data_IF_686252579204
#
_entry.id   IF_686252579204
#
_cell.length_a   1.000
_cell.length_b   1.000
_cell.length_c   1.000
_cell.angle_alpha   90.00
_cell.angle_beta   90.00
_cell.angle_gamma   90.00
#
_symmetry.space_group_name_H-M   'P 1'
#
loop_
_entity.id
_entity.type
_entity.pdbx_description
1 polymer ?
#
# COMPACT_ATOMS: atom_id res chain seq x y z
N UNK A 1 -18.45 -7.43 18.15
CA UNK A 1 -17.55 -7.23 17.95
C UNK A 1 -17.07 -7.75 17.98
N UNK A 2 -17.16 -7.69 18.13
CA UNK A 2 -16.51 -8.17 17.49
C UNK A 2 -15.01 -7.75 17.48
N UNK A 3 -15.29 -7.42 17.72
CA UNK A 3 -13.99 -7.44 17.94
C UNK A 3 -13.55 -7.24 18.37
N UNK A 4 -13.67 -7.19 18.28
CA UNK A 4 -12.78 -6.80 18.25
C UNK A 4 -12.00 -7.58 18.51
N UNK A 5 -11.95 -7.41 18.59
CA UNK A 5 -10.92 -7.89 18.95
C UNK A 5 -10.11 -8.19 18.70
N UNK A 6 -9.91 -8.27 18.56
CA UNK A 6 -9.29 -8.42 18.52
C UNK A 6 -8.47 -8.60 18.08
N UNK A 7 -8.15 -8.31 18.57
CA UNK A 7 -8.27 -8.23 18.36
C UNK A 7 -6.69 -8.15 18.09
N UNK A 8 -7.08 -8.56 18.12
CA UNK A 8 -5.94 -8.08 17.84
C UNK A 8 -5.35 -8.32 18.01
N UNK A 9 -4.84 -8.96 18.32
CA UNK A 9 -4.15 -8.91 17.57
C UNK A 9 -3.15 -8.67 17.14
N UNK A 10 -3.26 -8.54 16.89
CA UNK A 10 -2.80 -8.21 16.79
C UNK A 10 -1.51 -8.35 16.46
N UNK A 11 -1.57 -8.17 16.35
CA UNK A 11 -0.76 -8.01 16.19
C UNK A 11 0.23 -8.04 15.88
N UNK A 12 0.33 -8.35 15.51
CA UNK A 12 0.85 -8.09 15.07
C UNK A 12 1.85 -8.34 15.28
N UNK A 13 1.85 -8.85 14.71
CA UNK A 13 2.57 -9.25 14.61
C UNK A 13 3.30 -8.84 14.08
N UNK A 14 2.73 -8.49 13.94
CA UNK A 14 3.58 -8.12 13.25
C UNK A 14 4.20 -8.33 13.07
N UNK A 15 4.17 -8.60 12.32
CA UNK A 15 5.11 -8.59 12.04
C UNK A 15 5.41 -8.97 11.56
N UNK A 16 5.54 -8.52 11.32
CA UNK A 16 6.38 -8.29 11.37
C UNK A 16 6.89 -9.14 10.13
N UNK A 17 6.78 -8.81 10.63
CA UNK A 17 7.48 -9.03 10.10
C UNK A 17 8.01 -9.26 9.41
N UNK A 18 7.43 -9.66 9.63
CA UNK A 18 8.35 -9.43 8.93
C UNK A 18 8.54 -9.33 8.29
N UNK A 19 8.68 -9.16 7.85
CA UNK A 19 8.56 -9.56 6.98
C UNK A 19 9.01 -8.80 6.43
N UNK A 20 9.60 -8.34 6.25
CA UNK A 20 10.85 -7.32 5.73
C UNK A 20 11.01 -8.30 4.59
N UNK A 21 10.11 -9.21 4.15
CA UNK A 21 10.92 -10.13 3.38
C UNK A 21 10.57 -9.91 1.40
N UNK A 22 9.37 -9.35 2.07
CA UNK A 22 8.71 -8.73 0.42
C UNK A 22 9.29 -7.23 0.47
N UNK A 23 10.38 -6.34 1.21
CA UNK A 23 11.43 -5.42 0.85
C UNK A 23 12.29 -6.23 0.11
N UNK A 24 12.65 -7.00 -0.01
CA UNK A 24 13.94 -7.97 -0.71
C UNK A 24 13.13 -7.96 -1.79
N UNK A 25 11.84 -8.00 -2.31
CA UNK A 25 11.82 -8.49 -3.67
C UNK A 25 11.60 -7.18 -4.31
N UNK A 26 11.77 -5.93 -3.56
CA UNK A 26 11.38 -4.48 -4.26
C UNK A 26 12.73 -4.28 -4.42
N UNK A 27 14.13 -4.87 -3.73
CA UNK A 27 15.68 -4.44 -4.07
C UNK A 27 16.71 -4.80 -5.73
N UNK A 28 15.22 -4.35 -6.28
CA UNK A 28 16.49 -4.84 -7.78
C UNK A 28 17.01 -3.28 -8.41
N UNK A 29 17.85 -3.22 -9.25
CA UNK A 29 18.40 -1.59 -9.83
C UNK A 29 17.23 -0.65 -10.47
N UNK A 30 16.67 -1.01 -10.37
CA UNK A 30 15.24 -0.12 -10.34
C UNK A 30 14.89 0.55 -9.19
N UNK A 31 14.50 -0.01 -8.15
CA UNK A 31 14.40 0.58 -6.69
C UNK A 31 15.50 1.35 -6.04
N UNK A 32 17.03 0.60 -6.70
CA UNK A 32 17.84 1.27 -5.97
C UNK A 32 18.00 3.03 -6.51
N UNK A 33 17.84 2.59 -7.87
CA UNK A 33 17.35 4.16 -8.59
C UNK A 33 17.01 4.83 -7.84
N UNK A 34 15.68 4.62 -7.83
CA UNK A 34 14.18 5.32 -7.91
C UNK A 34 13.59 5.05 -6.21
N UNK A 35 14.37 4.93 -4.76
CA UNK A 35 14.08 4.51 -3.58
C UNK A 35 12.44 5.07 -3.22
N UNK A 36 12.43 6.11 -3.54
CA UNK A 36 10.88 7.07 -3.09
C UNK A 36 10.09 6.34 -3.65
N UNK A 37 10.05 6.23 -5.10
CA UNK A 37 8.60 5.17 -6.18
C UNK A 37 8.84 3.82 -5.90
N UNK A 38 10.04 3.49 -5.62
CA UNK A 38 9.62 2.02 -4.87
C UNK A 38 9.18 1.72 -3.47
N UNK A 39 9.05 2.96 -2.53
CA UNK A 39 8.73 2.85 -1.12
C UNK A 39 6.99 3.13 -1.56
N UNK A 40 6.54 4.12 -2.64
CA UNK A 40 5.05 4.05 -2.54
C UNK A 40 4.31 2.71 -3.45
N UNK A 41 5.65 2.28 -4.86
CA UNK A 41 4.89 1.21 -5.19
C UNK A 41 4.88 0.05 -4.12
N UNK A 42 5.92 -0.25 -3.45
CA UNK A 42 5.32 -1.38 -2.26
C UNK A 42 4.24 -1.41 -1.45
N UNK A 43 4.44 -0.20 -0.51
CA UNK A 43 3.24 0.38 0.01
C UNK A 43 1.30 -0.10 -0.81
N UNK A 44 1.53 -0.40 -2.33
CA UNK A 44 0.73 -0.26 -3.21
C UNK A 44 -0.06 -1.55 -3.45
N UNK A 45 1.46 -2.11 -3.48
CA UNK A 45 1.23 -3.71 -3.60
C UNK A 45 0.83 -3.88 -2.51
N UNK A 46 1.52 -3.88 -1.36
CA UNK A 46 1.13 -4.41 0.37
C UNK A 46 -0.55 -4.01 0.07
N UNK A 47 -0.93 -3.11 -0.01
CA UNK A 47 -2.41 -2.61 0.21
C UNK A 47 -3.19 -3.53 -0.99
N UNK A 48 -2.61 -3.90 -1.64
CA UNK A 48 -3.59 -4.42 -2.65
C UNK A 48 -3.72 -5.98 -1.86
N UNK A 49 -2.71 -6.96 -1.74
CA UNK A 49 -2.97 -7.90 -1.18
C UNK A 49 -3.89 -8.15 -0.27
N UNK A 50 -4.15 -6.99 0.76
CA UNK A 50 -4.50 -6.48 2.26
C UNK A 50 -6.04 -6.29 1.72
N UNK A 51 -6.40 -5.93 0.69
CA UNK A 51 -7.61 -6.02 0.01
C UNK A 51 -8.48 -7.33 -0.31
N UNK A 52 -7.63 -7.59 -1.22
CA UNK A 52 -7.90 -9.40 -1.78
C UNK A 52 -7.95 -10.12 -0.30
N UNK A 53 -7.31 -10.21 0.53
CA UNK A 53 -7.36 -10.65 1.70
C UNK A 53 -8.55 -10.57 2.50
N UNK A 54 -8.97 -8.96 2.59
CA UNK A 54 -9.89 -8.64 3.58
C UNK A 54 -11.59 -9.27 2.97
N UNK A 55 -11.33 -9.28 1.50
CA UNK A 55 -12.29 -9.59 0.86
C UNK A 55 -12.36 -11.17 1.06
N UNK A 56 -11.66 -11.76 0.66
CA UNK A 56 -12.01 -13.48 1.11
C UNK A 56 -12.48 -13.73 2.25
N UNK A 57 -11.67 -13.06 3.35
CA UNK A 57 -12.26 -13.46 4.57
C UNK A 57 -13.70 -12.68 4.74
N UNK A 58 -14.32 -11.88 3.91
CA UNK A 58 -16.02 -11.56 4.15
C UNK A 58 -15.50 -10.04 5.17
N UNK A 59 -14.52 -9.67 5.08
CA UNK A 59 -14.34 -8.41 5.90
C UNK A 59 -14.96 -7.24 5.28
N UNK A 60 -14.68 -7.35 3.87
CA UNK A 60 -15.23 -5.63 2.84
C UNK A 60 -16.07 -6.48 2.02
N UNK A 61 -16.91 -6.33 1.39
CA UNK A 61 -17.41 -6.86 0.38
C UNK A 61 -17.24 -6.75 -0.98
N UNK A 62 -17.82 -7.35 -2.40
CA UNK A 62 -17.12 -6.72 -3.39
C UNK A 62 -16.99 -5.44 -4.09
N UNK A 63 -17.61 -4.83 -4.08
CA UNK A 63 -17.82 -3.07 -4.01
C UNK A 63 -17.02 -2.33 -3.40
N UNK A 64 -16.53 -3.03 -2.52
CA UNK A 64 -15.86 -2.26 -1.20
C UNK A 64 -14.22 -2.33 -1.61
N UNK A 65 -14.00 -3.73 -2.09
CA UNK A 65 -12.86 -4.04 -2.59
C UNK A 65 -12.49 -3.38 -3.95
N UNK A 66 -13.27 -3.33 -4.85
CA UNK A 66 -13.31 -2.70 -6.38
C UNK A 66 -12.87 -1.46 -6.15
N UNK A 67 -13.50 -0.90 -4.72
CA UNK A 67 -13.34 0.73 -5.09
C UNK A 67 -11.77 1.46 -4.08
N UNK A 68 -11.76 0.16 -3.17
CA UNK A 68 -9.96 0.53 -2.92
C UNK A 68 -9.37 0.10 -3.81
N UNK A 69 -9.13 -0.92 -4.57
CA UNK A 69 -8.17 -1.36 -5.99
C UNK A 69 -8.26 0.44 -6.47
N UNK A 70 -9.43 0.56 -6.87
CA UNK A 70 -9.55 1.84 -7.89
C UNK A 70 -8.88 2.70 -7.46
N UNK A 71 -8.86 2.97 -6.09
CA UNK A 71 -8.11 4.05 -5.54
C UNK A 71 -6.43 3.96 -5.61
N UNK A 72 -6.15 2.78 -5.29
CA UNK A 72 -4.92 2.51 -5.31
C UNK A 72 -4.40 2.51 -6.48
N UNK A 73 -5.27 2.27 -7.73
CA UNK A 73 -4.77 2.66 -8.74
C UNK A 73 -4.76 4.18 -9.25
N UNK A 74 -5.62 4.62 -9.27
CA UNK A 74 -5.57 6.47 -9.34
C UNK A 74 -3.89 6.76 -8.24
N UNK A 75 -3.98 5.95 -7.47
CA UNK A 75 -2.50 6.88 -6.59
C UNK A 75 -1.46 6.37 -7.18
N UNK A 76 -1.59 5.28 -7.88
CA UNK A 76 -0.28 4.80 -8.75
C UNK A 76 -0.38 5.51 -10.48
N UNK A 77 -1.45 6.03 -10.78
CA UNK A 77 -1.34 6.75 -11.75
C UNK A 77 -0.67 8.56 -11.72
N UNK A 78 -0.66 8.59 -10.17
CA UNK A 78 -0.26 10.19 -9.84
C UNK A 78 1.26 10.17 -9.62
N UNK A 79 1.52 8.58 -9.48
CA UNK A 79 3.01 8.86 -9.45
C UNK A 79 3.29 8.58 -10.30
N UNK A 80 3.01 7.90 -11.50
CA UNK A 80 3.72 7.62 -12.27
C UNK A 80 3.70 9.56 -13.37
N UNK A 81 2.89 10.09 -13.38
CA UNK A 81 2.40 11.45 -14.07
C UNK A 81 3.57 12.38 -12.79
N UNK A 82 3.39 12.38 -12.13
CA UNK A 82 4.48 13.28 -10.70
C UNK A 82 5.80 12.52 -11.48
N UNK A 83 6.19 11.31 -11.38
CA UNK A 83 7.48 10.99 -12.14
C UNK A 83 7.91 11.24 -13.47
N UNK A 84 6.97 11.20 -14.14
CA UNK A 84 6.93 11.97 -15.66
C UNK A 84 7.49 13.29 -15.40
N UNK A 85 7.48 14.04 -15.12
CA UNK A 85 7.65 15.39 -14.97
C UNK A 85 9.01 15.96 -13.92
N UNK A 86 9.61 14.78 -13.48
CA UNK A 86 10.85 15.04 -12.73
C UNK A 86 11.91 13.79 -13.24
N UNK A 87 11.83 13.51 -14.36
CA UNK A 87 12.71 12.56 -14.90
C UNK A 87 12.71 11.23 -14.45
N UNK A 88 11.64 10.72 -14.24
CA UNK A 88 11.52 9.69 -13.71
C UNK A 88 11.52 8.94 -12.02
N UNK A 89 11.62 10.38 -11.37
CA UNK A 89 11.75 10.13 -10.42
C UNK A 89 10.18 11.13 -9.58
N UNK A 90 10.67 11.16 -8.26
CA UNK A 90 9.34 11.85 -7.66
C UNK A 90 10.02 12.84 -5.92
N UNK A 91 9.75 13.69 -5.77
CA UNK A 91 10.27 14.43 -4.86
C UNK A 91 9.68 13.78 -3.53
N UNK A 92 10.66 14.19 -2.42
CA UNK A 92 9.74 14.02 -1.28
C UNK A 92 8.91 14.43 -0.85
N UNK A 93 8.13 15.59 -1.34
CA UNK A 93 7.22 16.28 -0.63
C UNK A 93 5.58 15.24 -1.54
N UNK A 94 6.47 15.22 -2.80
CA UNK A 94 5.52 14.22 -3.21
C UNK A 94 5.29 12.61 -2.72
N UNK A 95 6.21 12.58 -2.40
CA UNK A 95 6.57 11.00 -1.77
C UNK A 95 6.05 11.27 -0.59
N UNK A 96 5.75 12.28 0.20
CA UNK A 96 4.65 12.43 1.72
C UNK A 96 3.53 12.34 0.71
N UNK A 97 2.55 13.49 -0.25
CA UNK A 97 1.39 13.59 0.00
C UNK A 97 1.10 12.06 -1.12
N UNK A 98 1.51 11.26 -1.85
CA UNK A 98 1.21 10.12 -1.81
C UNK A 98 1.00 8.68 -0.95
N UNK A 99 2.20 9.11 -0.14
CA UNK A 99 1.78 8.72 1.30
C UNK A 99 0.69 8.54 2.16
N UNK A 100 0.45 9.93 2.36
CA UNK A 100 -0.87 10.46 3.14
C UNK A 100 -2.39 9.91 2.11
N UNK A 101 -2.32 9.72 0.90
CA UNK A 101 -3.31 9.35 0.23
C UNK A 101 -3.13 7.34 0.82
N UNK A 102 -2.00 7.46 0.61
CA UNK A 102 -1.94 5.62 0.93
C UNK A 102 -2.55 5.29 2.08
N UNK A 103 -2.43 6.09 3.34
CA UNK A 103 -3.04 5.81 4.62
C UNK A 103 -4.11 6.52 4.68
N UNK A 104 -4.81 6.52 3.67
CA UNK A 104 -6.28 7.45 3.79
C UNK A 104 -6.91 5.76 3.39
N UNK A 105 -6.34 5.10 2.00
CA UNK A 105 -6.86 3.80 1.54
C UNK A 105 -6.39 2.42 2.95
N UNK A 106 -5.50 2.94 3.41
CA UNK A 106 -4.96 1.77 4.45
C UNK A 106 -6.29 2.06 5.29
N UNK A 107 -6.62 2.81 5.78
CA UNK A 107 -7.68 3.28 6.77
C UNK A 107 -9.17 2.62 6.48
N UNK A 108 -9.07 2.68 5.21
CA UNK A 108 -10.34 2.05 4.50
C UNK A 108 -10.30 0.42 4.49
N UNK A 109 -9.57 0.42 4.49
CA UNK A 109 -9.11 -1.47 4.07
C UNK A 109 -9.81 -2.01 5.16
N UNK A 110 -9.17 -1.31 6.65
CA UNK A 110 -9.47 -1.96 7.92
C UNK A 110 -7.84 -2.72 8.62
N UNK A 111 -8.05 -3.24 9.69
CA UNK A 111 -6.77 -3.61 9.79
C UNK A 111 -6.82 -5.16 10.34
#
# INVERSE_FOLDING_TARGET
>A
MHCATSKILTTVFTAALTFGVSTSAMAGPWANNHPRRAEVNGRLENQNRRIDREYREGEINKAQAQQLHHEDQQIRQEERDMASQNGGHITKQEQNTLNQQENGVSRQIGQ
#
